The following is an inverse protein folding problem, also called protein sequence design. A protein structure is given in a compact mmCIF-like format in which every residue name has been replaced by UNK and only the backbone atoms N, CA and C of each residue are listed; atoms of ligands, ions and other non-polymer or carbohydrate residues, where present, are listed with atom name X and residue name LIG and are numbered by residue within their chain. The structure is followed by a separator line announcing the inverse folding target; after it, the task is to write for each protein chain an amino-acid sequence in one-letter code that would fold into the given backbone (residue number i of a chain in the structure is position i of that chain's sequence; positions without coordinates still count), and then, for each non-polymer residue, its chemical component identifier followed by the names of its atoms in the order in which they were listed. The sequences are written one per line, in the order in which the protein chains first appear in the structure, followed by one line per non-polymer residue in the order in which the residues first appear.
data_IF_303086156482
#
_entry.id   IF_303086156482
#
_cell.length_a   1.000
_cell.length_b   1.000
_cell.length_c   1.000
_cell.angle_alpha   90.00
_cell.angle_beta   90.00
_cell.angle_gamma   90.00
#
_symmetry.space_group_name_H-M   'P 1'
#
loop_
_entity.id
_entity.type
_entity.pdbx_description
1 polymer ?
#
# COMPACT_ATOMS: atom_id res chain seq x y z
N UNK A 1 23.95 34.80 30.85
CA UNK A 1 24.49 34.66 29.54
C UNK A 1 25.72 33.47 29.37
N UNK A 2 25.48 32.80 29.16
CA UNK A 2 26.89 32.26 28.71
C UNK A 2 26.55 31.00 27.69
N UNK A 3 27.02 31.38 26.34
CA UNK A 3 26.34 30.61 25.17
C UNK A 3 27.36 29.39 24.68
N UNK A 4 26.92 28.25 25.05
CA UNK A 4 27.91 27.38 24.55
C UNK A 4 27.63 26.52 23.11
N UNK A 5 28.01 27.28 22.54
CA UNK A 5 28.27 26.49 21.27
C UNK A 5 29.37 25.29 20.74
N UNK A 6 28.69 24.40 20.61
CA UNK A 6 29.09 22.87 20.56
C UNK A 6 29.10 22.72 18.56
N UNK A 7 30.05 22.94 18.15
CA UNK A 7 30.25 22.95 16.98
C UNK A 7 30.36 21.10 16.36
N UNK A 8 29.26 20.54 15.93
CA UNK A 8 29.14 19.32 15.31
C UNK A 8 29.19 18.91 14.15
N UNK A 9 30.87 18.67 13.29
CA UNK A 9 31.25 18.38 12.53
C UNK A 9 30.71 17.17 11.73
N UNK A 10 29.84 17.28 10.80
CA UNK A 10 29.14 15.44 10.26
C UNK A 10 30.30 15.12 9.19
N UNK A 11 30.47 13.77 9.60
CA UNK A 11 31.23 13.23 8.75
C UNK A 11 30.19 12.71 7.49
N UNK A 12 30.43 13.63 6.16
CA UNK A 12 29.83 12.36 5.32
C UNK A 12 30.43 11.09 4.94
N UNK A 13 30.03 9.85 5.23
CA UNK A 13 30.72 8.61 4.67
C UNK A 13 29.82 7.94 3.51
N UNK A 14 30.25 8.12 2.39
CA UNK A 14 30.01 7.93 1.42
C UNK A 14 30.52 6.26 1.02
N UNK A 15 30.05 5.67 0.15
CA UNK A 15 30.15 4.23 -0.08
C UNK A 15 29.53 3.18 0.33
N UNK A 16 28.85 1.79 -0.44
CA UNK A 16 29.05 1.26 -1.45
C UNK A 16 27.62 0.35 -2.37
N UNK A 17 27.15 1.18 -3.09
CA UNK A 17 25.87 0.21 -3.72
C UNK A 17 26.12 -0.93 -4.16
N UNK A 18 26.41 -2.39 -3.69
CA UNK A 18 26.88 -3.62 -4.43
C UNK A 18 25.33 -4.12 -5.21
N UNK A 19 25.44 -3.67 -6.37
CA UNK A 19 24.75 -4.72 -7.76
C UNK A 19 24.97 -5.52 -7.68
N UNK A 20 24.15 -6.90 -7.29
CA UNK A 20 24.51 -8.27 -7.89
C UNK A 20 23.08 -8.51 -8.50
N UNK A 21 23.63 -8.36 -9.74
CA UNK A 21 22.34 -9.61 -11.26
C UNK A 21 22.57 -10.70 -10.97
N UNK A 22 21.89 -11.53 -11.06
CA UNK A 22 22.20 -12.99 -11.50
C UNK A 22 20.96 -13.31 -11.96
N UNK A 23 20.85 -14.26 -13.23
CA UNK A 23 20.00 -13.80 -14.28
C UNK A 23 19.60 -15.51 -14.10
N UNK A 24 18.35 -15.47 -14.81
CA UNK A 24 17.67 -16.64 -16.06
C UNK A 24 17.88 -18.44 -15.03
N UNK A 25 16.51 -18.59 -14.58
CA UNK A 25 16.10 -20.04 -14.96
C UNK A 25 14.98 -20.62 -15.74
N UNK A 26 14.83 -20.61 -17.22
CA UNK A 26 13.95 -21.11 -17.88
C UNK A 26 13.78 -22.52 -17.71
N UNK A 27 12.56 -22.74 -16.81
CA UNK A 27 12.15 -24.22 -16.59
C UNK A 27 10.63 -24.56 -18.15
N UNK A 28 10.68 -25.01 -18.84
CA UNK A 28 9.87 -25.52 -20.15
C UNK A 28 9.30 -27.09 -19.20
N UNK A 29 7.64 -26.58 -19.78
CA UNK A 29 7.13 -27.70 -19.86
C UNK A 29 6.86 -29.36 -19.69
N UNK A 30 6.41 -29.99 -19.07
CA UNK A 30 5.40 -31.30 -19.11
C UNK A 30 3.98 -31.46 -18.49
N UNK A 31 3.27 -32.11 -18.89
CA UNK A 31 1.62 -32.21 -18.45
C UNK A 31 1.57 -33.48 -17.25
N UNK A 32 0.23 -34.21 -17.63
CA UNK A 32 0.05 -35.02 -18.17
C UNK A 32 -1.73 -34.80 -18.49
N UNK A 33 -2.46 -34.79 -19.93
CA UNK A 33 -4.02 -35.06 -19.57
C UNK A 33 -4.69 -35.67 -18.54
N UNK A 34 -5.92 -36.14 -18.44
CA UNK A 34 -6.51 -36.97 -17.71
C UNK A 34 -8.05 -36.93 -17.89
N UNK A 35 -8.26 -37.64 -18.48
CA UNK A 35 -9.81 -38.29 -19.14
C UNK A 35 -10.77 -38.10 -18.71
N UNK A 36 -10.99 -37.88 -19.91
CA UNK A 36 -13.16 -38.00 -20.24
C UNK A 36 -13.49 -38.94 -19.19
N UNK A 37 -14.78 -38.40 -19.22
CA UNK A 37 -15.95 -39.71 -18.85
C UNK A 37 -17.21 -39.00 -19.50
N UNK A 38 -18.15 -39.65 -20.18
CA UNK A 38 -19.59 -38.60 -20.67
C UNK A 38 -20.76 -39.76 -20.00
N UNK A 39 -21.77 -39.07 -20.86
CA UNK A 39 -23.37 -38.75 -21.23
C UNK A 39 -23.89 -38.36 -19.96
N UNK A 40 -25.23 -37.82 -20.66
CA UNK A 40 -26.45 -37.50 -20.17
C UNK A 40 -26.98 -36.56 -21.74
N UNK A 41 -27.82 -37.96 -22.87
CA UNK A 41 -28.33 -37.68 -23.95
C UNK A 41 -30.04 -36.80 -23.26
N UNK A 42 -30.61 -35.71 -23.99
CA UNK A 42 -31.77 -35.68 -24.94
C UNK A 42 -31.96 -34.53 -24.86
N UNK A 43 -32.17 -34.27 -26.23
CA UNK A 43 -32.98 -34.22 -27.32
C UNK A 43 -34.21 -33.43 -27.07
N UNK A 44 -34.79 -31.88 -27.74
CA UNK A 44 -34.65 -31.80 -28.92
C UNK A 44 -35.34 -30.24 -29.12
N UNK A 45 -35.35 -29.59 -30.16
CA UNK A 45 -35.82 -28.44 -30.92
C UNK A 45 -36.39 -27.11 -30.64
N UNK A 46 -35.96 -25.87 -31.62
CA UNK A 46 -36.18 -25.27 -32.72
C UNK A 46 -37.07 -24.09 -31.71
N UNK A 47 -35.87 -23.15 -32.12
CA UNK A 47 -36.42 -22.03 -33.50
C UNK A 47 -35.87 -20.70 -34.08
N UNK A 48 -35.64 -20.69 -35.32
CA UNK A 48 -34.82 -19.58 -35.86
C UNK A 48 -35.01 -18.39 -35.77
N UNK A 49 -34.29 -16.75 -35.36
CA UNK A 49 -34.62 -15.64 -36.06
C UNK A 49 -33.59 -15.03 -35.92
N UNK A 50 -33.60 -14.76 -37.33
CA UNK A 50 -32.82 -13.09 -37.12
C UNK A 50 -31.26 -13.15 -37.29
N UNK A 51 -30.65 -12.88 -38.05
CA UNK A 51 -29.25 -12.15 -38.56
C UNK A 51 -29.63 -10.92 -39.21
N UNK A 52 -28.82 -9.86 -38.26
CA UNK A 52 -29.31 -8.76 -39.11
C UNK A 52 -27.49 -7.84 -38.65
N UNK A 53 -26.34 -7.90 -38.56
CA UNK A 53 -25.82 -6.86 -37.67
C UNK A 53 -25.25 -6.27 -38.98
N UNK A 54 -25.33 -4.82 -38.89
CA UNK A 54 -24.54 -3.57 -39.05
C UNK A 54 -23.71 -3.56 -38.67
N UNK A 55 -22.34 -3.82 -38.93
CA UNK A 55 -21.62 -3.35 -38.25
C UNK A 55 -20.69 -1.89 -38.59
N UNK A 56 -21.37 -1.24 -37.49
CA UNK A 56 -20.98 -0.06 -37.30
C UNK A 56 -19.34 0.07 -37.01
N UNK A 57 -18.48 0.85 -37.65
CA UNK A 57 -17.11 0.58 -37.01
C UNK A 57 -16.54 1.10 -35.48
N UNK A 58 -16.67 -0.04 -34.44
CA UNK A 58 -16.26 0.40 -33.85
C UNK A 58 -15.18 1.33 -33.68
N UNK A 59 -15.56 2.73 -33.03
CA UNK A 59 -13.61 3.26 -32.89
C UNK A 59 -13.38 3.20 -31.37
N UNK A 60 -12.07 1.95 -31.65
CA UNK A 60 -11.07 1.90 -30.60
C UNK A 60 -11.17 3.45 -29.82
N UNK A 61 -11.11 4.43 -29.22
CA UNK A 61 -10.84 5.27 -28.94
C UNK A 61 -10.21 5.20 -28.02
N UNK A 62 -8.38 4.67 -28.20
CA UNK A 62 -7.56 4.62 -26.64
C UNK A 62 -7.48 6.14 -26.59
N UNK A 63 -8.41 6.34 -25.31
CA UNK A 63 -8.10 7.75 -24.43
C UNK A 63 -6.77 6.99 -23.46
N UNK A 64 -5.40 7.31 -23.38
CA UNK A 64 -4.90 7.02 -22.49
C UNK A 64 -5.46 8.34 -21.20
N UNK A 65 -6.01 6.93 -20.81
CA UNK A 65 -6.69 7.49 -18.85
C UNK A 65 -5.70 8.03 -18.30
N UNK A 66 -5.06 9.15 -18.01
CA UNK A 66 -4.95 9.51 -16.81
C UNK A 66 -4.96 9.21 -15.44
N UNK A 67 -3.74 8.55 -15.04
CA UNK A 67 -3.57 7.75 -13.73
C UNK A 67 -4.19 8.87 -12.63
N UNK A 68 -5.43 8.44 -12.53
CA UNK A 68 -5.64 9.54 -10.99
C UNK A 68 -4.88 9.58 -9.75
N UNK A 69 -4.63 10.40 -9.66
CA UNK A 69 -3.54 10.69 -8.51
C UNK A 69 -4.84 10.71 -7.13
N UNK A 70 -4.75 9.33 -6.28
CA UNK A 70 -5.71 9.58 -5.30
C UNK A 70 -4.22 8.14 -4.18
N UNK A 71 -4.69 8.34 -3.00
CA UNK A 71 -4.47 8.23 -1.47
C UNK A 71 -5.38 7.69 -0.92
N UNK A 72 -4.47 7.04 0.76
CA UNK A 72 -5.46 6.62 1.23
C UNK A 72 -5.32 7.69 2.48
N UNK A 73 -6.64 7.42 3.41
CA UNK A 73 -6.64 8.94 4.10
C UNK A 73 -6.70 8.40 5.82
N UNK A 74 -5.76 8.71 6.41
CA UNK A 74 -5.96 8.31 7.87
C UNK A 74 -6.92 8.72 9.15
N UNK A 75 -7.70 7.57 9.34
CA UNK A 75 -9.11 7.93 9.78
C UNK A 75 -9.17 8.09 11.32
N UNK A 76 -8.28 7.23 12.27
CA UNK A 76 -8.08 7.30 13.62
C UNK A 76 -6.58 6.51 13.86
N UNK A 77 -5.76 7.35 14.62
CA UNK A 77 -4.79 6.41 15.28
C UNK A 77 -4.38 6.39 17.25
N UNK A 78 -4.67 5.60 17.32
CA UNK A 78 -4.35 4.88 18.67
C UNK A 78 -2.59 4.93 19.31
N UNK A 79 -2.38 5.87 20.03
CA UNK A 79 -1.18 5.12 20.53
C UNK A 79 -0.99 4.57 22.05
N UNK A 80 -0.16 3.55 22.24
CA UNK A 80 -0.15 2.71 23.53
C UNK A 80 1.11 2.76 24.04
N UNK A 81 1.87 3.44 24.77
CA UNK A 81 3.19 2.82 25.60
C UNK A 81 3.34 1.68 25.54
N UNK A 82 4.45 1.36 25.49
CA UNK A 82 4.92 -0.24 25.54
C UNK A 82 6.25 -0.67 26.76
N UNK A 83 6.62 -1.60 26.72
CA UNK A 83 7.56 -1.77 27.88
C UNK A 83 9.03 -0.71 26.86
N UNK A 84 9.79 -0.49 28.04
CA UNK A 84 11.36 -0.59 26.89
C UNK A 84 11.08 0.98 26.61
N UNK A 85 10.35 2.02 26.77
CA UNK A 85 9.93 3.52 26.21
C UNK A 85 9.28 3.56 25.05
N UNK A 86 9.16 2.52 24.10
CA UNK A 86 8.27 1.99 22.74
C UNK A 86 6.95 2.43 23.13
N UNK A 87 6.03 2.77 22.05
CA UNK A 87 4.87 2.38 21.59
C UNK A 87 4.31 2.03 20.10
N UNK A 88 3.51 1.42 20.76
CA UNK A 88 2.51 0.68 19.71
C UNK A 88 1.50 1.90 19.44
N UNK A 89 0.94 1.81 17.88
CA UNK A 89 0.63 2.20 16.91
C UNK A 89 -0.91 1.12 16.84
N UNK A 90 -1.99 1.84 16.21
CA UNK A 90 -2.97 0.81 15.35
C UNK A 90 -3.68 2.17 15.01
N UNK A 91 -3.45 2.06 13.50
CA UNK A 91 -3.74 2.97 12.69
C UNK A 91 -5.20 2.34 11.94
N UNK A 92 -5.89 3.25 11.42
CA UNK A 92 -6.91 3.12 10.77
C UNK A 92 -7.18 3.73 9.37
N UNK A 93 -7.14 3.19 8.58
CA UNK A 93 -7.08 3.99 7.11
C UNK A 93 -8.24 3.46 6.34
N UNK A 94 -8.60 4.52 4.99
CA UNK A 94 -9.57 3.79 4.38
C UNK A 94 -9.04 4.57 2.87
N UNK A 95 -9.07 3.48 1.92
CA UNK A 95 -8.66 3.88 0.70
C UNK A 95 -9.60 4.22 -0.45
N UNK A 96 -9.97 5.11 -0.59
CA UNK A 96 -10.96 5.26 -2.52
C UNK A 96 -11.14 3.35 -3.23
N UNK A 97 -10.65 2.83 -3.00
CA UNK A 97 -10.14 1.27 -3.77
C UNK A 97 -11.30 -0.15 -3.52
N UNK A 98 -12.28 -0.39 -4.68
CA UNK A 98 -12.66 -1.35 -4.17
C UNK A 98 -12.60 -2.44 -4.90
N UNK A 99 -11.25 -2.38 -5.35
CA UNK A 99 -10.79 -3.45 -6.04
C UNK A 99 -9.18 -4.02 -5.86
N UNK A 100 -8.91 -5.32 -6.05
CA UNK A 100 -7.21 -5.93 -5.25
C UNK A 100 -6.34 -4.60 -6.21
N UNK A 101 -6.47 -4.31 -7.33
CA UNK A 101 -5.68 -3.80 -8.48
C UNK A 101 -4.67 -2.78 -8.16
N UNK A 102 -5.17 -1.66 -7.24
CA UNK A 102 -4.94 -0.61 -6.51
C UNK A 102 -5.39 -0.65 -5.08
N UNK A 103 -4.17 -0.90 -3.91
CA UNK A 103 -4.51 -0.73 -2.69
C UNK A 103 -3.58 0.33 -1.83
N UNK A 104 -3.77 0.81 -0.80
CA UNK A 104 -2.79 1.56 0.48
C UNK A 104 -1.48 -0.05 0.75
N UNK A 105 -0.33 0.49 0.12
CA UNK A 105 0.58 -0.44 0.34
C UNK A 105 1.61 -0.01 1.76
N UNK A 106 1.05 1.10 2.56
CA UNK A 106 1.81 1.28 3.77
C UNK A 106 1.03 2.36 4.81
N UNK A 107 1.43 2.80 5.62
CA UNK A 107 1.75 3.86 6.74
C UNK A 107 3.38 4.28 7.34
N UNK A 108 2.96 5.12 7.61
CA UNK A 108 4.55 5.70 8.59
C UNK A 108 3.76 6.79 9.86
N UNK A 109 4.93 6.77 10.94
CA UNK A 109 4.77 7.82 11.47
C UNK A 109 6.20 8.88 11.40
N UNK A 110 5.85 10.03 11.51
CA UNK A 110 6.64 11.31 11.37
C UNK A 110 6.58 12.23 12.89
N UNK A 111 8.02 12.32 12.59
CA UNK A 111 8.24 13.60 13.85
C UNK A 111 7.59 14.82 13.42
N UNK A 112 7.60 15.87 14.02
CA UNK A 112 6.99 17.04 12.95
C UNK A 112 8.13 17.65 12.24
N UNK A 113 9.51 17.38 12.33
CA UNK A 113 10.76 17.67 11.27
C UNK A 113 10.57 17.06 9.81
N UNK A 114 9.80 16.00 9.72
CA UNK A 114 9.36 15.01 8.78
C UNK A 114 10.28 14.14 8.88
N UNK A 115 10.93 13.36 9.78
CA UNK A 115 11.91 12.02 10.33
C UNK A 115 10.88 11.06 10.27
N UNK A 116 10.75 10.05 9.44
CA UNK A 116 10.18 8.56 9.77
C UNK A 116 11.19 7.96 11.28
N UNK A 117 9.90 7.93 12.04
CA UNK A 117 9.71 7.10 13.59
C UNK A 117 9.76 5.35 13.14
N UNK A 118 8.74 5.69 12.40
CA UNK A 118 8.24 3.95 11.72
C UNK A 118 7.51 3.77 10.72
N UNK A 119 7.42 2.64 10.26
CA UNK A 119 6.79 2.54 8.78
C UNK A 119 6.35 1.15 8.81
N UNK A 120 5.27 0.99 8.39
CA UNK A 120 4.01 -0.34 8.43
C UNK A 120 3.47 -0.52 6.70
N UNK A 121 4.72 -1.30 6.08
CA UNK A 121 4.34 -2.13 4.62
C UNK A 121 3.18 -2.49 5.23
N UNK A 122 1.92 -2.70 3.95
CA UNK A 122 1.05 -3.38 3.44
C UNK A 122 0.96 -4.74 2.50
N UNK A 123 1.40 -6.04 2.62
CA UNK A 123 1.31 -6.64 1.43
C UNK A 123 0.58 -7.04 0.84
N UNK A 124 -0.87 -6.74 1.15
CA UNK A 124 -1.88 -7.69 0.40
C UNK A 124 -2.84 -6.36 0.44
N UNK A 125 -4.16 -6.68 -0.71
CA UNK A 125 -5.30 -5.67 -0.27
C UNK A 125 -6.01 -5.68 0.49
N UNK A 126 -6.36 -4.91 0.31
CA UNK A 126 -8.49 -4.42 1.50
C UNK A 126 -9.21 -3.78 1.39
N UNK A 127 -9.86 -4.25 -0.58
CA UNK A 127 -10.53 -3.91 -0.68
C UNK A 127 -11.56 -3.78 -0.42
N UNK A 128 -12.15 -5.35 0.19
CA UNK A 128 -13.30 -6.10 1.14
C UNK A 128 -13.49 -5.67 2.27
N UNK A 129 -12.51 -4.36 3.23
CA UNK A 129 -12.22 -4.46 4.67
C UNK A 129 -12.11 -3.26 4.59
N UNK A 130 -12.95 -1.88 3.82
CA UNK A 130 -12.76 -0.41 4.19
C UNK A 130 -13.77 0.22 5.15
N UNK A 131 -13.38 0.85 6.33
CA UNK A 131 -11.77 0.99 7.04
C UNK A 131 -11.04 -0.25 7.69
N UNK A 132 -10.28 -0.23 7.40
CA UNK A 132 -9.12 -1.36 8.16
C UNK A 132 -8.20 -0.85 9.26
N UNK A 133 -7.78 -1.47 10.48
CA UNK A 133 -6.60 -1.23 11.08
C UNK A 133 -5.62 -1.91 11.15
N UNK A 134 -4.33 -1.60 11.01
CA UNK A 134 -3.06 -2.38 11.47
C UNK A 134 -2.52 -1.67 12.12
N UNK A 135 -2.01 -2.52 13.16
CA UNK A 135 -0.68 -1.86 13.99
C UNK A 135 1.27 -2.04 13.27
N UNK A 136 1.32 -1.30 14.46
CA UNK A 136 3.00 -1.49 14.16
C UNK A 136 3.70 -1.15 16.21
N UNK A 137 3.91 -2.26 16.35
CA UNK A 137 4.77 -2.29 17.62
C UNK A 137 6.44 -1.45 17.72
N UNK A 138 6.75 -1.20 18.92
CA UNK A 138 7.78 -1.12 19.04
C UNK A 138 8.37 0.07 18.15
N UNK A 139 7.35 1.30 18.32
CA UNK A 139 8.19 2.44 17.81
C UNK A 139 8.93 3.35 18.73
N UNK A 140 9.97 3.55 18.42
CA UNK A 140 10.85 4.68 19.57
C UNK A 140 10.62 6.29 18.85
N UNK A 141 10.34 6.99 19.98
CA UNK A 141 9.54 8.87 19.78
C UNK A 141 10.61 9.23 20.63
N UNK A 142 12.04 10.02 20.24
CA UNK A 142 12.65 11.00 21.16
C UNK A 142 11.67 11.26 21.87
N UNK A 143 12.39 11.85 22.79
CA UNK A 143 11.48 12.50 24.49
C UNK A 143 11.39 13.65 24.55
N UNK A 144 11.64 14.52 23.33
CA UNK A 144 11.95 15.99 23.31
C UNK A 144 9.91 16.46 22.00
N UNK A 145 9.74 14.88 21.40
CA UNK A 145 8.79 14.86 20.61
C UNK A 145 7.26 14.52 20.95
N UNK A 146 6.34 15.53 21.17
CA UNK A 146 5.44 15.79 21.92
C UNK A 146 3.87 15.40 21.08
N UNK A 147 4.15 15.17 19.41
CA UNK A 147 2.93 15.53 18.95
C UNK A 147 3.68 14.09 17.32
N UNK A 148 2.82 13.32 16.47
CA UNK A 148 3.49 12.60 15.88
C UNK A 148 2.55 12.93 14.54
N UNK A 149 2.94 12.72 13.48
CA UNK A 149 1.86 12.99 12.26
C UNK A 149 1.82 11.28 11.48
N UNK A 150 0.61 10.71 11.40
CA UNK A 150 0.72 9.56 10.37
C UNK A 150 0.37 9.61 9.32
N UNK A 151 0.84 9.18 8.17
CA UNK A 151 0.81 9.25 6.82
C UNK A 151 0.47 7.96 5.84
N UNK A 152 -0.75 7.73 4.86
CA UNK A 152 -0.94 6.86 4.42
C UNK A 152 -0.35 6.92 3.25
N UNK A 153 -0.18 5.54 2.02
CA UNK A 153 0.82 5.29 0.92
C UNK A 153 0.19 4.60 0.11
N UNK A 154 -0.93 5.31 -0.65
CA UNK A 154 -0.68 4.67 -2.02
C UNK A 154 0.51 3.75 -3.40
N UNK A 155 -0.05 2.69 -3.83
CA UNK A 155 0.98 1.57 -4.36
C UNK A 155 1.94 2.75 -5.48
N UNK A 156 0.94 3.25 -6.11
CA UNK A 156 1.25 4.27 -7.44
C UNK A 156 1.54 5.42 -7.13
N UNK A 157 0.63 6.43 -6.04
CA UNK A 157 1.01 7.90 -6.09
C UNK A 157 1.68 8.04 -4.67
N UNK A 158 2.51 6.90 -4.44
CA UNK A 158 2.80 7.60 -3.15
C UNK A 158 1.84 7.95 -1.83
N UNK A 159 3.05 8.45 -0.90
CA UNK A 159 2.32 9.28 0.33
C UNK A 159 1.86 10.51 0.02
N UNK A 160 0.20 10.32 0.88
CA UNK A 160 -0.64 11.66 0.60
C UNK A 160 -2.01 11.28 1.73
N UNK A 161 -2.48 12.00 0.94
CA UNK A 161 -4.17 11.93 1.49
C UNK A 161 -4.41 12.66 2.95
N UNK A 162 -5.38 12.43 3.61
CA UNK A 162 -5.63 12.98 4.77
C UNK A 162 -4.90 12.23 6.17
N UNK A 163 -3.73 13.28 6.36
CA UNK A 163 -3.30 12.41 7.65
C UNK A 163 -3.94 13.19 9.13
N UNK A 164 -3.49 12.16 9.59
CA UNK A 164 -3.65 12.73 11.57
C UNK A 164 -2.48 13.16 12.46
N UNK A 165 -2.01 14.17 13.02
CA UNK A 165 -1.50 14.58 14.07
C UNK A 165 -2.33 14.53 15.57
N UNK A 166 -1.36 13.58 15.96
CA UNK A 166 -1.59 13.34 17.31
C UNK A 166 -0.81 13.15 18.08
N UNK A 167 -0.99 13.56 19.74
CA UNK A 167 -0.35 13.75 20.70
C UNK A 167 0.34 12.16 21.03
N UNK A 168 1.48 12.63 21.69
CA UNK A 168 1.97 12.00 22.42
C UNK A 168 1.73 11.42 23.44
N UNK A 169 1.34 10.26 23.99
CA UNK A 169 0.81 9.79 25.33
C UNK A 169 2.30 9.99 26.53
N UNK A 170 1.84 10.79 27.15
CA UNK A 170 3.03 10.72 28.47
C UNK A 170 3.71 11.56 27.81
N UNK A 171 4.04 12.10 27.08
CA UNK A 171 4.27 13.91 26.85
C UNK A 171 3.92 14.78 27.24
#
# INVERSE_FOLDING_TARGET
MIRNRVDRRIPILALLVSLAVLAAACGDASGPEATVSSVGTDTAVSTTAGSDVTAAPSTTTTTAEEAQVLYPDVLDVVITPEAGGTYRFDVTLASPYDSPDRYADGWRVLAPDGTVLGERPLLHDHASEQPFTRSLDGVEIPEDVTEVTVQGRDQVSGWGGAELTVPVPGR
#
